data_IF_232980744985
#
_entry.id   IF_232980744985
#
_cell.length_a   1.000
_cell.length_b   1.000
_cell.length_c   1.000
_cell.angle_alpha   90.00
_cell.angle_beta   90.00
_cell.angle_gamma   90.00
#
_symmetry.space_group_name_H-M   'P 1'
#
loop_
_entity.id
_entity.type
_entity.pdbx_description
1 polymer ?
#
# COMPACT_ATOMS: atom_id res chain seq x y z
N UNK A 1 15.32 19.75 -10.55
CA UNK A 1 15.24 18.26 -10.13
C UNK A 1 16.18 18.33 -8.94
N UNK A 2 16.31 17.72 -7.46
CA UNK A 2 16.68 17.16 -6.26
C UNK A 2 17.89 16.10 -7.21
N UNK A 3 19.11 16.17 -6.82
CA UNK A 3 20.27 15.58 -7.52
C UNK A 3 20.02 13.71 -7.16
N UNK A 4 19.12 13.52 -6.38
CA UNK A 4 18.52 12.27 -5.99
C UNK A 4 17.32 11.35 -6.51
N UNK A 5 16.84 12.50 -7.56
CA UNK A 5 15.53 11.95 -7.80
C UNK A 5 14.82 10.56 -8.47
N UNK A 6 14.30 9.70 -8.08
CA UNK A 6 14.61 8.45 -9.13
C UNK A 6 12.97 8.28 -9.17
N UNK A 7 13.00 8.84 -10.83
CA UNK A 7 11.31 8.76 -10.90
C UNK A 7 10.66 6.86 -11.38
N UNK A 8 11.68 6.05 -11.54
CA UNK A 8 10.96 4.74 -11.31
C UNK A 8 10.35 4.51 -10.02
N UNK A 9 10.79 4.92 -8.88
CA UNK A 9 9.89 4.28 -7.79
C UNK A 9 8.54 5.08 -8.06
N UNK A 10 8.44 6.57 -8.19
CA UNK A 10 7.23 7.11 -8.63
C UNK A 10 6.36 6.02 -9.62
N UNK A 11 6.68 5.43 -10.41
CA UNK A 11 6.39 4.76 -11.68
C UNK A 11 5.73 2.94 -11.27
N UNK A 12 6.41 2.93 -10.41
CA UNK A 12 5.91 1.80 -9.45
C UNK A 12 4.96 1.99 -8.69
N UNK A 13 5.08 3.15 -7.65
CA UNK A 13 4.09 3.52 -7.11
C UNK A 13 2.46 3.42 -7.53
N UNK A 14 2.57 4.74 -8.72
CA UNK A 14 1.25 4.65 -9.65
C UNK A 14 0.56 3.29 -10.02
N UNK A 15 1.90 2.39 -10.94
CA UNK A 15 1.48 1.03 -11.34
C UNK A 15 1.36 0.53 -10.46
N UNK A 16 1.43 0.06 -8.86
CA UNK A 16 0.39 -0.80 -7.83
C UNK A 16 -0.39 -0.23 -7.58
N UNK A 17 -1.12 0.87 -7.78
CA UNK A 17 -2.91 1.86 -7.41
C UNK A 17 -3.60 1.06 -8.56
N UNK A 18 -2.99 0.85 -9.85
CA UNK A 18 -3.56 0.21 -11.18
C UNK A 18 -4.75 -0.87 -10.60
N UNK A 19 -4.03 -1.70 -10.51
CA UNK A 19 -4.46 -2.92 -9.84
C UNK A 19 -5.51 -3.18 -8.75
N UNK A 20 -5.42 -2.48 -7.65
CA UNK A 20 -5.95 -2.00 -6.38
C UNK A 20 -7.58 -1.12 -6.58
N UNK A 21 -7.06 -0.09 -7.61
CA UNK A 21 -8.70 0.28 -8.00
C UNK A 21 -9.18 -0.42 -9.04
N UNK A 22 -8.56 -1.28 -10.33
CA UNK A 22 -9.38 -2.16 -11.36
C UNK A 22 -10.27 -2.63 -10.11
N UNK A 23 -9.69 -3.93 -8.89
CA UNK A 23 -10.43 -4.86 -8.27
C UNK A 23 -11.40 -4.49 -7.45
N UNK A 24 -11.06 -3.54 -6.73
CA UNK A 24 -12.46 -2.93 -6.22
C UNK A 24 -13.59 -2.14 -6.69
N UNK A 25 -13.19 -1.47 -7.88
CA UNK A 25 -14.09 -1.08 -9.17
C UNK A 25 -14.87 -2.31 -9.18
N UNK A 26 -14.36 -2.93 -9.93
CA UNK A 26 -15.36 -4.65 -10.34
C UNK A 26 -15.66 -5.00 -9.24
N UNK A 27 -15.33 -5.39 -8.28
CA UNK A 27 -16.23 -6.17 -7.31
C UNK A 27 -17.04 -5.44 -6.93
N UNK A 28 -16.72 -3.90 -6.30
CA UNK A 28 -18.39 -3.30 -5.58
C UNK A 28 -19.39 -3.01 -6.84
N UNK A 29 -18.57 -2.77 -8.06
CA UNK A 29 -19.62 -3.16 -9.16
C UNK A 29 -20.78 -3.84 -9.09
N UNK A 30 -20.36 -5.12 -9.03
CA UNK A 30 -20.28 -6.70 -8.85
C UNK A 30 -21.50 -6.96 -7.95
N UNK A 31 -20.97 -6.18 -7.10
CA UNK A 31 -22.32 -6.74 -5.46
C UNK A 31 -23.37 -5.56 -5.76
N UNK A 32 -23.73 -4.41 -6.76
CA UNK A 32 -24.42 -3.47 -7.10
C UNK A 32 -25.14 -4.53 -8.12
N UNK A 33 -24.89 -5.40 -8.71
CA UNK A 33 -25.66 -6.13 -9.51
C UNK A 33 -25.27 -5.79 -11.03
N UNK A 34 -24.21 -4.80 -11.17
CA UNK A 34 -23.97 -4.51 -12.61
C UNK A 34 -23.18 -6.08 -13.19
N UNK A 35 -23.56 -5.95 -14.63
CA UNK A 35 -22.61 -7.27 -15.08
C UNK A 35 -21.09 -7.28 -15.17
N UNK A 36 -20.10 -7.63 -14.54
CA UNK A 36 -18.89 -7.74 -15.14
C UNK A 36 -18.01 -9.00 -14.87
N UNK A 37 -16.97 -8.98 -15.96
CA UNK A 37 -16.29 -10.49 -16.42
C UNK A 37 -15.75 -10.65 -15.28
N UNK A 38 -16.08 -12.29 -15.26
CA UNK A 38 -15.39 -13.28 -14.05
C UNK A 38 -14.04 -12.99 -14.42
N UNK A 39 -12.78 -12.60 -15.39
CA UNK A 39 -11.87 -12.81 -15.18
C UNK A 39 -11.14 -11.26 -14.56
N UNK A 40 -12.14 -10.26 -14.20
CA UNK A 40 -11.82 -8.97 -13.46
C UNK A 40 -12.00 -9.25 -11.91
N UNK A 41 -12.99 -10.52 -11.75
CA UNK A 41 -12.96 -10.37 -9.87
C UNK A 41 -12.93 -11.91 -9.74
N UNK A 42 -12.00 -12.50 -10.15
CA UNK A 42 -11.46 -13.98 -10.43
C UNK A 42 -9.76 -13.66 -9.54
N UNK A 43 -9.57 -15.16 -9.80
CA UNK A 43 -8.07 -14.92 -9.13
C UNK A 43 -6.98 -14.78 -9.77
N UNK A 44 -6.70 -14.43 -10.89
CA UNK A 44 -6.29 -14.01 -11.74
C UNK A 44 -6.00 -12.25 -11.76
N UNK A 45 -7.13 -11.76 -11.50
CA UNK A 45 -6.87 -10.26 -11.01
C UNK A 45 -6.84 -10.08 -9.27
N UNK A 46 -7.59 -10.77 -8.60
CA UNK A 46 -6.72 -11.37 -7.02
C UNK A 46 -4.97 -11.05 -7.06
N UNK A 47 -4.49 -11.81 -7.71
CA UNK A 47 -3.10 -12.24 -7.88
C UNK A 47 -2.07 -10.92 -8.03
N UNK A 48 -2.99 -10.00 -9.65
CA UNK A 48 -2.03 -8.54 -9.73
C UNK A 48 -2.22 -7.32 -8.76
N UNK A 49 -3.49 -7.45 -7.76
CA UNK A 49 -3.83 -7.09 -6.54
C UNK A 49 -3.12 -7.22 -5.26
N UNK A 50 -2.15 -8.49 -5.49
CA UNK A 50 -1.47 -8.83 -4.44
C UNK A 50 -0.13 -8.17 -4.56
N UNK A 51 0.38 -7.91 -6.02
CA UNK A 51 1.66 -7.89 -6.67
C UNK A 51 1.46 -6.37 -6.44
N UNK A 52 0.44 -5.72 -6.63
CA UNK A 52 0.05 -4.31 -6.39
C UNK A 52 0.37 -3.97 -4.70
N UNK A 53 0.22 -5.02 -4.13
CA UNK A 53 -0.18 -4.56 -2.18
C UNK A 53 1.27 -4.91 -2.16
N UNK A 54 2.25 -5.70 -2.53
CA UNK A 54 3.31 -6.41 -1.68
C UNK A 54 4.39 -5.08 -2.74
N UNK A 55 4.35 -4.62 -3.64
CA UNK A 55 5.24 -2.77 -4.37
C UNK A 55 4.92 -2.10 -3.28
N UNK A 56 3.89 -1.85 -3.02
CA UNK A 56 3.38 -1.02 -1.84
C UNK A 56 4.56 -0.99 -0.38
N UNK A 57 4.44 -2.42 -0.11
CA UNK A 57 5.54 -2.57 0.96
C UNK A 57 7.02 -2.57 0.85
N UNK A 58 7.33 -2.87 -0.36
CA UNK A 58 8.34 -3.05 -1.29
C UNK A 58 8.96 -1.18 -1.42
N UNK A 59 8.24 -0.82 -1.47
CA UNK A 59 8.24 0.36 -1.91
C UNK A 59 8.49 1.43 -0.09
N UNK A 60 7.43 1.39 0.35
CA UNK A 60 8.13 1.66 1.57
C UNK A 60 8.88 1.16 2.81
N UNK A 61 9.56 0.40 2.30
CA UNK A 61 10.43 -0.65 2.90
C UNK A 61 12.21 0.47 2.62
N UNK A 62 11.83 0.22 0.93
CA UNK A 62 13.36 1.02 -0.38
C UNK A 62 13.15 2.45 0.28
N UNK A 63 12.13 3.41 0.39
CA UNK A 63 12.09 5.28 0.25
C UNK A 63 12.75 5.01 2.16
N UNK A 64 11.90 4.36 3.16
CA UNK A 64 13.03 4.35 4.64
C UNK A 64 14.48 3.88 4.52
N UNK A 65 14.66 3.00 3.55
CA UNK A 65 15.94 2.74 4.00
C UNK A 65 17.06 3.75 3.18
N UNK A 66 16.38 4.26 2.44
CA UNK A 66 17.02 5.18 0.95
C UNK A 66 17.23 6.76 2.38
N UNK A 67 16.12 7.17 2.95
CA UNK A 67 15.95 8.01 3.88
C UNK A 67 16.90 7.95 4.95
N UNK A 68 17.08 6.97 5.67
CA UNK A 68 17.55 6.82 7.23
C UNK A 68 18.56 6.02 7.04
N UNK A 69 19.16 5.14 5.91
CA UNK A 69 20.13 4.02 6.50
C UNK A 69 21.44 5.15 6.56
N UNK A 70 22.39 4.88 7.53
CA UNK A 70 23.99 5.61 8.14
C UNK A 70 23.29 6.99 8.50
N UNK A 71 21.66 7.31 9.20
CA UNK A 71 21.78 8.60 9.93
C UNK A 71 19.89 8.47 10.47
N UNK A 72 20.24 7.32 11.17
CA UNK A 72 19.22 6.95 11.96
C UNK A 72 18.22 7.68 13.11
N UNK A 73 17.70 8.75 13.39
CA UNK A 73 17.23 9.20 15.11
C UNK A 73 15.96 9.17 14.69
N UNK A 74 15.69 8.38 16.26
CA UNK A 74 14.33 7.99 16.17
C UNK A 74 13.19 8.89 16.22
N UNK A 75 13.63 9.95 17.28
CA UNK A 75 12.82 10.94 17.38
C UNK A 75 12.46 11.61 15.82
N UNK A 76 13.28 11.71 15.06
CA UNK A 76 12.84 12.41 13.88
C UNK A 76 12.16 11.24 12.89
N UNK A 77 12.55 10.37 13.19
CA UNK A 77 11.92 9.20 12.51
C UNK A 77 10.52 8.81 12.89
N UNK A 78 9.99 8.47 13.62
CA UNK A 78 8.84 8.55 14.54
C UNK A 78 7.72 9.67 13.94
N UNK A 79 8.62 10.77 14.06
CA UNK A 79 7.73 12.10 14.12
C UNK A 79 7.10 12.28 12.62
N UNK A 80 8.38 12.36 12.28
CA UNK A 80 8.50 12.05 10.45
C UNK A 80 7.18 10.91 9.96
N UNK A 81 7.21 9.75 10.52
CA UNK A 81 5.88 8.96 9.74
C UNK A 81 4.77 9.61 10.42
N UNK A 82 4.48 10.12 11.86
CA UNK A 82 3.06 10.15 12.44
C UNK A 82 2.43 11.70 11.13
N UNK A 83 3.61 12.51 11.00
CA UNK A 83 3.02 13.72 10.00
C UNK A 83 3.08 13.25 9.18
N UNK A 84 3.85 12.37 8.46
CA UNK A 84 3.29 11.53 6.71
C UNK A 84 2.00 11.19 6.64
N UNK A 85 1.30 10.28 7.87
CA UNK A 85 0.45 9.55 7.91
C UNK A 85 -1.04 9.92 8.10
N UNK A 86 -0.81 10.46 9.26
CA UNK A 86 -1.83 10.74 10.19
C UNK A 86 -2.71 12.05 9.94
N UNK A 87 -2.02 13.15 9.42
CA UNK A 87 -2.86 14.67 9.20
C UNK A 87 -4.35 14.22 8.03
N UNK A 88 -3.95 13.44 6.86
CA UNK A 88 -5.04 13.17 6.33
C UNK A 88 -5.64 12.48 6.58
N UNK A 89 -5.07 10.93 6.90
CA UNK A 89 -5.94 10.07 7.68
C UNK A 89 -7.05 10.88 8.49
N UNK A 90 -6.90 11.29 9.51
CA UNK A 90 -7.60 11.68 10.79
C UNK A 90 -8.37 13.29 10.09
N UNK A 91 -7.98 13.86 9.16
CA UNK A 91 -8.94 14.61 8.22
C UNK A 91 -10.28 13.98 7.47
N UNK A 92 -9.93 12.70 7.17
CA UNK A 92 -10.84 11.69 5.93
C UNK A 92 -11.44 11.43 6.99
N UNK A 93 -10.90 10.46 8.10
CA UNK A 93 -11.85 9.56 9.15
C UNK A 93 -12.79 10.47 10.17
N UNK A 94 -12.14 11.63 10.13
CA UNK A 94 -12.73 12.85 11.12
C UNK A 94 -14.30 13.38 10.32
N UNK A 95 -14.42 13.93 8.87
CA UNK A 95 -15.30 14.10 8.20
C UNK A 95 -16.29 13.30 8.12
N UNK A 96 -16.23 11.73 7.65
CA UNK A 96 -16.80 10.54 7.58
C UNK A 96 -17.52 10.11 8.94
N UNK A 97 -16.80 10.01 9.96
CA UNK A 97 -17.24 10.02 10.93
C UNK A 97 -18.58 11.02 11.62
N UNK A 98 -18.18 12.55 11.19
CA UNK A 98 -19.08 13.23 11.52
C UNK A 98 -20.49 13.15 11.01
N UNK A 99 -20.15 12.55 9.37
CA UNK A 99 -21.27 12.37 8.68
C UNK A 99 -21.80 11.16 9.11
N UNK A 100 -21.57 10.02 9.36
CA UNK A 100 -22.28 8.89 9.93
C UNK A 100 -22.79 8.77 11.03
N UNK A 101 -21.69 9.04 12.08
CA UNK A 101 -21.92 8.92 13.53
C UNK A 101 -22.64 9.88 14.35
N UNK A 102 -22.69 11.29 14.09
CA UNK A 102 -22.88 12.51 14.88
C UNK A 102 -24.12 13.03 13.94
N UNK A 103 -23.86 12.87 12.53
CA UNK A 103 -25.38 13.06 12.02
C UNK A 103 -26.36 12.62 11.55
N UNK A 104 -25.87 11.06 11.14
CA UNK A 104 -26.58 10.00 10.58
C UNK A 104 -26.44 8.65 12.04
N UNK A 105 -25.93 9.24 13.49
CA UNK A 105 -26.19 8.10 14.07
C UNK A 105 -26.11 7.05 14.02
N UNK A 106 -25.14 6.37 12.93
CA UNK A 106 -24.62 5.18 12.57
C UNK A 106 -23.88 4.64 13.74
N UNK A 107 -23.32 3.14 13.81
CA UNK A 107 -22.66 2.30 15.11
C UNK A 107 -23.19 2.78 16.36
N UNK A 108 -24.51 3.38 16.41
CA UNK A 108 -24.83 3.42 18.34
C UNK A 108 -24.42 2.56 19.16
N UNK A 109 -24.18 1.11 18.46
CA UNK A 109 -24.34 -0.01 19.92
C UNK A 109 -22.25 -0.30 19.94
N UNK A 110 -21.62 0.77 19.21
CA UNK A 110 -20.58 -0.01 19.20
C UNK A 110 -19.86 1.11 21.00
N UNK A 111 -19.11 -0.26 21.34
CA UNK A 111 -18.70 0.67 22.91
C UNK A 111 -17.79 1.67 22.34
N UNK A 112 -18.22 3.30 22.57
CA UNK A 112 -17.21 4.35 22.32
C UNK A 112 -15.72 4.51 22.58
N UNK A 113 -15.55 3.58 23.58
CA UNK A 113 -13.73 3.61 24.06
C UNK A 113 -13.04 3.10 22.85
N UNK A 114 -14.17 2.08 21.54
CA UNK A 114 -13.38 1.67 20.79
C UNK A 114 -12.73 2.59 19.50
N UNK A 115 -13.12 3.98 19.87
CA UNK A 115 -12.60 4.88 18.84
C UNK A 115 -11.05 4.92 18.90
N UNK A 116 -10.67 4.91 19.87
CA UNK A 116 -9.24 4.30 19.95
C UNK A 116 -8.06 3.99 18.71
N UNK A 117 -9.23 2.42 18.25
CA UNK A 117 -8.66 1.88 17.47
C UNK A 117 -8.88 2.73 16.36
N UNK A 118 -10.07 3.62 16.13
CA UNK A 118 -10.14 4.11 14.62
C UNK A 118 -8.83 5.50 14.54
N UNK A 119 -8.83 5.86 15.60
CA UNK A 119 -7.84 7.41 15.57
C UNK A 119 -6.06 7.11 15.44
N UNK A 120 -5.93 5.49 15.65
CA UNK A 120 -5.14 5.27 16.13
C UNK A 120 -4.90 4.34 14.20
N UNK A 121 -5.59 4.26 13.30
CA UNK A 121 -5.84 3.74 12.17
C UNK A 121 -5.74 2.30 11.91
N UNK A 122 -6.57 1.52 12.94
CA UNK A 122 -5.92 -0.19 12.84
C UNK A 122 -7.36 -0.74 12.78
N UNK A 123 -8.49 -0.06 12.29
CA UNK A 123 -9.99 -0.49 12.17
C UNK A 123 -9.42 -1.70 11.33
N UNK A 124 -9.52 -1.25 9.79
CA UNK A 124 -9.31 -2.53 9.12
C UNK A 124 -8.32 -3.65 9.47
N UNK A 125 -7.39 -3.44 10.22
CA UNK A 125 -6.73 -4.24 10.31
C UNK A 125 -7.26 -5.48 11.65
N UNK A 126 -7.94 -4.76 12.73
CA UNK A 126 -8.81 -5.08 13.04
C UNK A 126 -9.98 -6.16 12.87
N UNK A 127 -10.45 -5.46 12.44
CA UNK A 127 -12.18 -5.71 11.42
C UNK A 127 -12.40 -7.11 11.66
N UNK A 128 -11.06 -8.08 11.41
CA UNK A 128 -11.62 -9.54 11.51
C UNK A 128 -12.09 -10.31 13.11
N UNK A 129 -11.29 -9.53 14.09
CA UNK A 129 -11.79 -9.77 15.46
C UNK A 129 -12.69 -8.56 15.98
N UNK A 130 -12.56 -7.03 15.84
CA UNK A 130 -13.31 -6.68 16.29
C UNK A 130 -14.33 -5.62 15.68
N UNK A 131 -15.33 -5.52 16.29
CA UNK A 131 -15.98 -3.96 14.93
C UNK A 131 -16.21 -2.84 15.76
N UNK A 132 -15.61 -1.90 14.98
CA UNK A 132 -14.96 -0.38 15.27
C UNK A 132 -15.63 0.95 14.96
N UNK A 133 -15.48 1.95 14.58
CA UNK A 133 -15.86 3.01 13.87
C UNK A 133 -15.40 3.27 12.48
N UNK A 134 -15.40 1.65 11.89
CA UNK A 134 -14.29 1.71 10.62
C UNK A 134 -15.00 2.75 9.62
N UNK A 135 -13.96 3.68 8.83
CA UNK A 135 -14.56 4.50 7.69
C UNK A 135 -13.79 4.17 6.69
N UNK A 136 -12.08 4.39 7.34
CA UNK A 136 -11.20 4.19 6.34
C UNK A 136 -10.05 3.74 6.27
N UNK A 137 -9.20 3.64 5.84
CA UNK A 137 -7.65 3.27 5.95
C UNK A 137 -7.70 1.68 5.99
N UNK A 138 -8.65 0.90 5.09
CA UNK A 138 -8.59 -0.53 5.14
C UNK A 138 -7.55 -1.46 5.99
N UNK A 139 -7.35 -2.55 5.70
CA UNK A 139 -6.56 -3.51 6.72
C UNK A 139 -4.71 -3.15 6.54
N UNK A 140 -4.49 -2.37 5.45
CA UNK A 140 -3.01 -2.52 4.74
C UNK A 140 -2.63 -1.09 5.52
N UNK A 141 -3.37 0.16 6.27
CA UNK A 141 -3.18 1.28 6.87
C UNK A 141 -2.74 0.64 8.62
N UNK A 142 -3.52 -0.46 9.00
CA UNK A 142 -2.91 -0.53 10.28
C UNK A 142 -1.50 -1.50 10.16
N UNK A 143 -1.56 -2.30 9.07
CA UNK A 143 -0.14 -3.46 8.91
C UNK A 143 0.80 -2.53 8.36
N UNK A 144 1.28 -1.47 7.79
CA UNK A 144 2.06 -0.41 7.56
C UNK A 144 2.52 0.14 8.90
N UNK A 145 1.63 0.37 9.75
CA UNK A 145 1.80 1.39 11.05
C UNK A 145 3.01 0.87 11.67
N UNK A 146 2.40 -0.47 11.61
CA UNK A 146 2.84 -1.59 12.51
C UNK A 146 4.75 -1.70 12.29
N UNK A 147 4.67 -1.85 10.86
CA UNK A 147 5.97 -2.02 10.26
C UNK A 147 6.56 -1.12 10.12
N UNK A 148 5.83 0.63 10.21
CA UNK A 148 7.08 1.48 10.57
C UNK A 148 7.60 1.32 12.32
N UNK A 149 7.03 0.46 12.82
CA UNK A 149 7.74 0.37 13.82
C UNK A 149 8.63 -0.89 14.56
N UNK A 150 8.34 -1.83 13.36
CA UNK A 150 9.43 -2.71 13.32
C UNK A 150 11.13 -2.32 12.33
N UNK A 151 10.59 -0.93 11.13
CA UNK A 151 11.57 -1.12 10.37
C UNK A 151 13.01 -0.29 11.20
N UNK A 152 13.10 0.54 12.21
CA UNK A 152 14.34 0.36 12.94
C UNK A 152 15.42 -1.22 13.40
N UNK A 153 14.79 -2.21 13.35
CA UNK A 153 14.72 -3.20 13.63
C UNK A 153 15.92 -3.74 12.74
N UNK A 154 14.62 -3.96 11.61
CA UNK A 154 15.23 -4.06 10.40
C UNK A 154 16.52 -3.17 9.24
N UNK A 155 16.21 -1.81 9.81
CA UNK A 155 17.81 -0.96 9.48
C UNK A 155 19.19 -2.13 9.92
N UNK A 156 18.98 -2.03 11.46
CA UNK A 156 20.29 -2.96 12.21
C UNK A 156 20.59 -3.94 11.51
N UNK A 157 19.59 -5.20 11.01
CA UNK A 157 19.92 -5.84 10.33
C UNK A 157 20.22 -5.72 9.00
N UNK A 158 20.82 -4.66 8.19
CA UNK A 158 21.51 -4.46 7.51
C UNK A 158 22.67 -4.08 7.43
N UNK A 159 23.01 -4.02 8.48
CA UNK A 159 24.76 -3.23 8.53
C UNK A 159 25.36 -4.38 8.50
N UNK A 160 25.51 -5.15 8.99
CA UNK A 160 26.59 -6.67 8.38
C UNK A 160 25.82 -7.33 7.35
N UNK A 161 27.04 -8.06 6.96
CA UNK A 161 26.54 -9.10 5.92
C UNK A 161 25.80 -10.32 6.29
N UNK A 162 26.18 -10.90 7.67
CA UNK A 162 25.66 -12.27 8.47
C UNK A 162 24.40 -11.35 8.93
N UNK A 163 24.24 -10.26 9.11
CA UNK A 163 22.73 -10.13 9.66
C UNK A 163 21.97 -10.12 8.79
N UNK A 164 21.99 -9.68 7.71
CA UNK A 164 21.35 -9.37 6.21
C UNK A 164 21.20 -11.18 6.01
N UNK A 165 22.10 -12.28 5.79
CA UNK A 165 22.11 -13.38 5.60
C UNK A 165 21.24 -14.04 6.14
N UNK A 166 20.77 -13.88 8.11
CA UNK A 166 19.60 -14.04 8.70
C UNK A 166 18.59 -13.79 8.80
N UNK A 167 18.29 -12.45 8.62
CA UNK A 167 17.46 -12.08 7.93
C UNK A 167 16.32 -12.31 6.68
N UNK A 168 17.41 -12.46 5.77
CA UNK A 168 17.09 -12.96 4.20
C UNK A 168 16.47 -14.51 4.43
N UNK A 169 16.93 -15.30 4.89
CA UNK A 169 16.32 -16.63 5.81
C UNK A 169 14.83 -16.49 6.77
N UNK A 170 14.86 -15.70 7.72
CA UNK A 170 14.01 -15.97 8.36
C UNK A 170 12.64 -15.14 7.22
N UNK A 171 13.19 -14.46 6.54
CA UNK A 171 12.08 -13.57 5.71
C UNK A 171 11.54 -14.82 4.91
N UNK A 172 12.50 -15.56 4.13
CA UNK A 172 12.13 -16.86 3.34
C UNK A 172 11.32 -18.04 4.48
N UNK A 173 11.58 -18.33 5.23
CA UNK A 173 10.84 -18.95 5.65
C UNK A 173 9.33 -18.66 6.20
N UNK A 174 9.06 -17.26 7.03
CA UNK A 174 8.69 -16.67 7.08
C UNK A 174 7.42 -16.49 6.20
N UNK A 175 7.80 -16.55 4.87
CA UNK A 175 7.03 -15.75 3.52
C UNK A 175 6.47 -17.68 3.35
N UNK A 176 6.94 -18.72 3.10
CA UNK A 176 6.86 -19.53 3.21
C UNK A 176 5.36 -20.24 4.58
N UNK A 177 6.05 -20.34 5.48
CA UNK A 177 5.15 -21.01 6.78
C UNK A 177 4.28 -20.43 7.43
N UNK A 178 4.69 -18.61 7.14
CA UNK A 178 2.41 -17.99 7.83
C UNK A 178 1.82 -18.63 6.79
N UNK A 179 1.61 -18.48 5.63
CA UNK A 179 0.40 -18.65 5.04
C UNK A 179 -0.39 -20.06 5.36
N UNK A 180 0.47 -20.76 5.84
CA UNK A 180 0.22 -22.21 6.06
C UNK A 180 -0.30 -22.30 7.88
N UNK A 181 -0.04 -21.60 8.40
CA UNK A 181 -0.28 -21.54 10.07
C UNK A 181 -1.10 -20.47 10.50
N UNK A 182 -1.21 -19.33 9.77
CA UNK A 182 -2.21 -17.61 9.68
C UNK A 182 -3.52 -18.48 10.29
N UNK A 183 -4.20 -18.04 11.80
CA UNK A 183 -4.77 -18.52 12.16
C UNK A 183 -6.09 -17.63 12.00
N UNK A 184 -7.24 -18.11 11.40
CA UNK A 184 -8.66 -17.71 11.54
C UNK A 184 -9.12 -17.02 12.50
N UNK A 185 -9.64 -15.67 12.51
CA UNK A 185 -9.79 -15.66 11.06
C UNK A 185 -9.60 -14.67 10.17
N UNK A 186 -8.22 -14.34 10.60
CA UNK A 186 -7.12 -13.84 10.03
C UNK A 186 -6.58 -14.31 8.27
N UNK A 187 -6.79 -13.02 7.07
CA UNK A 187 -6.37 -13.95 5.90
C UNK A 187 -4.17 -13.34 6.02
N UNK A 188 -4.11 -14.53 6.04
CA UNK A 188 -2.03 -14.53 5.93
C UNK A 188 -1.68 -13.05 5.11
N UNK A 189 -1.92 -12.48 4.07
CA UNK A 189 -1.91 -11.72 3.57
C UNK A 189 -2.37 -10.16 4.24
N UNK A 190 -3.27 -10.20 4.62
CA UNK A 190 -3.77 -9.01 5.78
C UNK A 190 -3.29 -8.94 6.53
N UNK A 191 -1.95 -10.18 7.36
CA UNK A 191 -1.45 -9.46 8.88
C UNK A 191 -0.01 -9.17 8.29
N UNK A 192 0.47 -8.01 9.67
CA UNK A 192 1.92 -7.71 9.60
C UNK A 192 2.95 -9.31 9.31
N UNK A 193 2.98 -10.26 9.77
CA UNK A 193 3.95 -11.19 9.91
C UNK A 193 3.73 -11.64 7.95
N UNK A 194 2.84 -11.37 7.58
CA UNK A 194 2.25 -11.63 5.83
C UNK A 194 2.88 -10.91 4.87
N UNK A 195 3.00 -9.73 5.24
CA UNK A 195 3.63 -8.51 4.55
C UNK A 195 4.85 -8.24 4.95
N UNK A 196 5.59 -8.66 5.89
CA UNK A 196 6.83 -8.42 6.93
C UNK A 196 7.81 -9.13 5.59
N UNK A 197 7.79 -9.97 5.25
CA UNK A 197 8.86 -10.47 4.09
C UNK A 197 8.89 -9.16 2.80
N UNK A 198 8.11 -8.97 1.92
CA UNK A 198 7.94 -7.86 0.89
C UNK A 198 8.68 -6.68 1.76
N UNK A 199 7.94 -5.68 3.19
CA UNK A 199 8.21 -4.67 3.52
C UNK A 199 10.13 -5.01 4.24
N UNK A 200 11.01 -5.84 4.80
CA UNK A 200 12.00 -6.19 4.60
C UNK A 200 12.27 -6.27 3.36
N UNK A 201 12.36 -6.93 2.21
CA UNK A 201 13.08 -7.04 0.97
C UNK A 201 13.00 -5.99 0.72
N UNK A 202 11.97 -4.61 0.62
CA UNK A 202 11.93 -4.11 0.20
C UNK A 202 13.10 -2.73 0.86
N UNK A 203 13.30 -2.86 2.68
CA UNK A 203 14.71 -2.22 2.46
C UNK A 203 15.66 -2.36 2.26
N UNK A 204 16.21 -4.17 2.14
CA UNK A 204 17.29 -4.51 1.48
C UNK A 204 16.92 -3.90 0.04
N UNK A 205 16.45 -3.69 -1.23
CA UNK A 205 16.03 -3.07 -2.13
C UNK A 205 16.35 -1.48 -1.74
N UNK A 206 15.96 -1.03 -0.77
CA UNK A 206 16.37 0.45 -0.77
C UNK A 206 18.22 0.63 -0.62
N UNK A 207 18.75 -0.94 -0.15
CA UNK A 207 20.21 -0.27 0.47
C UNK A 207 20.91 -1.20 -1.20
N UNK A 208 20.53 -1.54 -2.13
CA UNK A 208 20.75 -1.68 -3.59
C UNK A 208 20.62 -0.45 -3.98
N UNK A 209 20.01 0.46 -4.05
CA UNK A 209 19.29 1.50 -4.63
C UNK A 209 20.70 2.77 -4.22
N UNK A 210 20.58 2.24 -2.65
CA UNK A 210 21.60 3.69 -2.38
C UNK A 210 23.01 3.22 -3.18
N UNK A 211 23.38 2.31 -3.26
CA UNK A 211 24.98 1.78 -3.96
C UNK A 211 24.59 1.83 -5.51
N UNK A 212 23.52 2.21 -6.20
CA UNK A 212 23.40 1.98 -7.77
C UNK A 212 23.73 0.66 -8.10
N UNK A 213 23.70 -0.49 -7.36
CA UNK A 213 23.76 -1.88 -7.40
C UNK A 213 22.43 -2.26 -7.64
N UNK A 214 22.41 -2.33 -9.42
CA UNK A 214 20.88 -3.05 -9.94
C UNK A 214 21.19 -4.63 -9.88
N UNK A 215 20.20 -5.00 -9.83
CA UNK A 215 20.20 -6.61 -9.78
C UNK A 215 20.20 -7.12 -11.65
N UNK A 216 21.11 -7.47 -12.33
CA UNK A 216 21.82 -7.57 -13.63
C UNK A 216 20.83 -8.63 -14.10
N UNK A 217 21.61 -9.68 -14.82
CA UNK A 217 21.01 -10.68 -15.39
C UNK A 217 20.26 -11.82 -14.55
N UNK A 218 20.47 -11.94 -13.18
CA UNK A 218 19.61 -12.69 -11.93
C UNK A 218 18.28 -12.33 -12.22
N UNK A 219 17.90 -10.94 -12.41
CA UNK A 219 16.70 -10.25 -12.51
C UNK A 219 16.08 -11.24 -13.72
N UNK A 220 16.59 -11.85 -14.76
CA UNK A 220 16.04 -12.92 -15.70
C UNK A 220 15.82 -13.83 -15.46
N UNK A 221 16.84 -14.73 -14.45
CA UNK A 221 16.65 -15.39 -14.05
C UNK A 221 15.42 -16.16 -12.80
N UNK A 222 15.41 -15.32 -12.40
CA UNK A 222 13.92 -14.93 -11.13
C UNK A 222 12.71 -14.98 -12.31
N UNK A 223 12.87 -14.21 -13.58
CA UNK A 223 11.39 -14.02 -13.90
C UNK A 223 11.27 -15.24 -14.61
N UNK A 224 12.65 -16.48 -15.16
CA UNK A 224 12.36 -17.85 -16.07
C UNK A 224 11.76 -18.66 -14.65
N UNK A 225 12.79 -18.41 -13.10
CA UNK A 225 12.42 -19.39 -12.51
C UNK A 225 10.64 -18.76 -11.61
N UNK A 226 10.13 -17.58 -11.95
CA UNK A 226 8.41 -17.89 -11.68
C UNK A 226 7.46 -18.38 -12.12
N UNK A 227 7.57 -19.45 -13.16
CA UNK A 227 6.51 -20.18 -13.67
C UNK A 227 7.04 -21.65 -12.89
N UNK A 228 8.07 -21.66 -12.43
CA UNK A 228 8.27 -23.17 -11.57
C UNK A 228 7.60 -22.92 -10.20
N UNK A 229 8.08 -21.67 -10.07
CA UNK A 229 7.54 -21.51 -8.65
C UNK A 229 5.83 -21.79 -8.97
N UNK A 230 5.07 -21.78 -9.67
CA UNK A 230 3.84 -22.02 -10.02
C UNK A 230 3.30 -23.59 -9.40
N UNK A 231 3.60 -24.12 -8.36
CA UNK A 231 3.35 -25.41 -7.55
C UNK A 231 2.32 -25.31 -6.72
N UNK A 232 1.41 -25.97 -6.61
CA UNK A 232 0.44 -26.21 -5.86
C UNK A 232 0.90 -26.13 -4.67
N UNK A 233 1.96 -26.82 -4.50
CA UNK A 233 2.63 -27.38 -3.01
C UNK A 233 3.34 -25.76 -2.18
N UNK A 234 3.22 -24.41 -3.18
CA UNK A 234 4.07 -23.49 -2.48
C UNK A 234 3.39 -22.65 -2.25
N UNK A 235 3.08 -21.71 -1.22
CA UNK A 235 2.07 -20.71 -0.34
C UNK A 235 1.87 -19.80 -1.87
N UNK A 236 0.95 -19.47 -2.56
CA UNK A 236 0.59 -18.75 -3.17
C UNK A 236 1.16 -17.12 -3.24
N UNK A 237 0.72 -16.51 -1.78
CA UNK A 237 2.24 -15.38 -1.43
C UNK A 237 3.34 -15.29 -1.45
N UNK A 238 3.74 -16.40 -1.27
CA UNK A 238 5.29 -16.60 -1.11
C UNK A 238 5.65 -16.26 -2.80
N UNK A 239 4.61 -17.14 -4.17
CA UNK A 239 4.88 -16.92 -5.26
C UNK A 239 4.58 -15.65 -5.69
N UNK A 240 3.78 -14.63 -5.09
CA UNK A 240 3.30 -13.87 -5.72
C UNK A 240 4.26 -12.24 -5.07
N UNK A 241 4.95 -12.89 -4.20
CA UNK A 241 6.23 -11.98 -3.47
C UNK A 241 7.40 -11.50 -4.46
N UNK A 242 7.42 -13.45 -5.04
CA UNK A 242 8.99 -13.14 -5.67
C UNK A 242 8.49 -12.59 -7.15
N UNK A 243 7.44 -12.91 -7.66
CA UNK A 243 6.92 -12.46 -8.95
C UNK A 243 6.66 -10.42 -8.66
N UNK A 244 6.17 -9.91 -7.97
CA UNK A 244 6.41 -8.92 -7.44
C UNK A 244 7.53 -8.09 -7.16
N UNK A 245 8.27 -9.15 -6.49
CA UNK A 245 9.73 -8.56 -6.42
C UNK A 245 10.41 -8.11 -8.02
N UNK A 246 10.40 -9.06 -8.67
CA UNK A 246 10.90 -9.35 -10.13
C UNK A 246 10.52 -8.10 -11.03
N UNK A 247 9.62 -8.01 -10.70
CA UNK A 247 8.45 -7.02 -11.58
C UNK A 247 8.34 -5.55 -10.98
N UNK A 248 8.77 -5.48 -9.94
CA UNK A 248 9.52 -4.54 -9.23
C UNK A 248 11.25 -3.54 -9.99
N UNK A 249 11.53 -4.38 -9.88
CA UNK A 249 12.57 -3.94 -10.62
C UNK A 249 12.44 -3.90 -12.34
N UNK A 250 12.03 -4.58 -13.01
CA UNK A 250 11.62 -4.30 -14.03
C UNK A 250 10.91 -3.23 -14.50
N UNK A 251 9.83 -2.80 -13.78
CA UNK A 251 9.13 -1.38 -13.72
C UNK A 251 9.65 -0.32 -13.42
N UNK A 252 10.47 -0.37 -12.20
CA UNK A 252 11.91 0.57 -12.05
C UNK A 252 12.46 0.96 -13.07
N UNK A 253 13.54 -0.14 -13.39
CA UNK A 253 14.01 0.16 -14.81
C UNK A 253 13.79 1.06 -15.89
N UNK A 254 12.30 0.42 -16.12
CA UNK A 254 11.57 1.04 -17.28
C UNK A 254 11.36 2.53 -17.10
N UNK A 255 11.04 2.81 -15.49
CA UNK A 255 10.58 4.37 -15.04
C UNK A 255 11.66 5.22 -14.79
N UNK A 256 12.91 4.78 -15.05
CA UNK A 256 14.12 5.23 -15.24
C UNK A 256 14.29 6.37 -16.48
N UNK A 257 13.84 5.51 -17.24
CA UNK A 257 13.69 6.38 -18.97
C UNK A 257 12.62 7.29 -18.86
N UNK A 258 11.95 7.60 -17.65
CA UNK A 258 10.35 8.72 -18.14
C UNK A 258 11.48 10.00 -18.25
N UNK A 259 10.90 10.84 -19.67
CA UNK A 259 11.15 11.98 -20.25
C UNK A 259 11.25 13.38 -19.04
N UNK A 260 12.23 13.77 -19.04
CA UNK A 260 12.26 14.87 -17.55
C UNK A 260 11.30 15.59 -17.69
N UNK A 261 10.68 16.03 -18.92
CA UNK A 261 9.45 16.93 -18.31
C UNK A 261 8.32 16.44 -18.12
N UNK A 262 8.49 15.07 -18.06
CA UNK A 262 7.30 14.35 -17.09
C UNK A 262 7.37 14.38 -16.14
N UNK A 263 8.62 14.20 -15.29
CA UNK A 263 8.79 13.74 -14.11
C UNK A 263 8.39 15.13 -13.23
N UNK A 264 8.39 16.03 -12.96
CA UNK A 264 7.32 16.79 -12.60
C UNK A 264 6.24 16.38 -12.24
N UNK A 265 5.11 16.21 -12.80
CA UNK A 265 3.57 15.95 -13.34
C UNK A 265 3.64 13.90 -12.50
N UNK A 266 4.74 12.99 -13.12
CA UNK A 266 4.81 11.76 -12.68
C UNK A 266 4.91 12.07 -10.44
N UNK A 267 5.54 12.51 -10.14
CA UNK A 267 6.00 13.09 -8.74
C UNK A 267 5.30 13.69 -7.97
N UNK A 268 4.17 14.11 -9.09
CA UNK A 268 2.80 14.86 -7.77
C UNK A 268 1.91 13.81 -7.87
N UNK A 269 1.04 13.13 -9.19
CA UNK A 269 0.41 11.67 -8.89
C UNK A 269 1.20 11.06 -8.24
N UNK A 270 2.30 10.95 -8.54
CA UNK A 270 2.63 10.13 -6.98
C UNK A 270 2.20 10.39 -5.75
N UNK A 271 2.95 11.28 -5.47
CA UNK A 271 2.37 12.29 -4.06
C UNK A 271 1.01 12.24 -3.58
N UNK A 272 0.12 12.09 -4.52
CA UNK A 272 -0.91 11.40 -4.18
C UNK A 272 -1.64 10.36 -3.92
N UNK A 273 -1.14 9.71 -4.39
CA UNK A 273 -1.07 7.84 -4.10
C UNK A 273 -1.84 8.06 -3.02
N UNK A 274 -1.43 8.17 -1.84
CA UNK A 274 -1.66 7.72 -0.22
C UNK A 274 -2.81 8.04 -0.26
N UNK A 275 -3.97 9.38 -0.36
CA UNK A 275 -4.50 10.41 -0.45
C UNK A 275 -5.25 9.44 -0.88
N UNK A 276 -5.28 9.12 -2.28
CA UNK A 276 -6.51 8.17 -3.27
C UNK A 276 -6.57 6.61 -2.16
N UNK A 277 -5.56 5.80 -1.67
CA UNK A 277 -5.33 5.17 -1.26
C UNK A 277 -6.90 5.33 -0.14
N UNK A 278 -6.62 6.63 0.22
CA UNK A 278 -7.63 7.06 1.76
C UNK A 278 -8.99 7.07 1.55
N UNK A 279 -9.35 7.36 0.19
CA UNK A 279 -10.85 8.08 -0.41
C UNK A 279 -11.42 7.17 -1.82
N UNK A 280 -10.86 6.56 -2.35
CA UNK A 280 -10.70 5.94 -3.51
C UNK A 280 -12.00 4.86 -3.29
N UNK A 281 -12.06 3.91 -2.18
CA UNK A 281 -13.45 3.30 -1.59
C UNK A 281 -14.72 4.04 -1.15
N UNK A 282 -14.69 5.08 -0.83
CA UNK A 282 -15.41 5.94 -0.54
C UNK A 282 -16.23 6.37 -1.31
N UNK A 283 -15.08 7.21 -2.10
CA UNK A 283 -15.71 7.72 -3.43
C UNK A 283 -16.47 6.93 -4.30
N UNK A 284 -15.90 5.48 -4.64
CA UNK A 284 -16.55 4.57 -5.49
C UNK A 284 -17.76 4.33 -5.25
N UNK A 285 -17.93 3.62 -3.59
CA UNK A 285 -19.80 3.41 -3.42
C UNK A 285 -20.61 4.16 -2.85
N UNK A 286 -20.56 5.31 -2.63
CA UNK A 286 -21.13 6.51 -2.19
C UNK A 286 -21.59 7.41 -3.36
N UNK A 287 -20.69 7.51 -4.23
CA UNK A 287 -20.28 8.48 -4.96
C UNK A 287 -20.75 8.26 -6.31
N UNK A 288 -19.85 7.60 -6.86
CA UNK A 288 -19.42 6.75 -8.25
C UNK A 288 -20.44 6.10 -8.62
N UNK A 289 -20.63 4.66 -7.99
CA UNK A 289 -21.07 3.91 -8.60
C UNK A 289 -22.70 4.00 -8.42
N UNK A 290 -23.63 5.17 -7.53
CA UNK A 290 -24.29 5.13 -7.51
C UNK A 290 -24.90 6.00 -8.64
N UNK A 291 -23.67 7.07 -9.00
CA UNK A 291 -24.11 8.16 -10.03
C UNK A 291 -23.92 7.47 -11.70
N UNK A 292 -23.15 6.29 -11.69
CA UNK A 292 -23.05 5.42 -12.96
C UNK A 292 -24.75 4.65 -13.03
N UNK A 293 -25.15 4.08 -12.11
CA UNK A 293 -26.46 3.18 -11.68
C UNK A 293 -27.36 4.21 -12.19
N UNK A 294 -27.62 5.17 -11.42
CA UNK A 294 -28.75 6.37 -11.69
C UNK A 294 -29.01 6.75 -13.01
N UNK A 295 -27.36 6.45 -13.50
CA UNK A 295 -27.91 7.64 -15.09
C UNK A 295 -27.57 6.49 -15.87
N UNK A 296 -27.45 5.02 -16.38
CA UNK A 296 -27.60 3.65 -16.94
C UNK A 296 -26.11 3.74 -17.54
N UNK A 297 -25.14 4.51 -16.94
CA UNK A 297 -24.15 4.62 -17.68
C UNK A 297 -23.32 3.29 -18.13
N UNK A 298 -22.35 2.67 -19.67
CA UNK A 298 -21.29 1.55 -19.06
C UNK A 298 -20.78 1.48 -18.54
N UNK A 299 -20.57 0.70 -17.65
CA UNK A 299 -19.61 0.78 -16.31
C UNK A 299 -17.91 0.04 -17.01
N UNK A 300 -17.98 -0.54 -17.98
CA UNK A 300 -16.90 -0.32 -18.57
C UNK A 300 -15.83 0.61 -18.82
N UNK A 301 -16.57 1.38 -19.70
CA UNK A 301 -16.16 3.38 -19.93
C UNK A 301 -15.97 4.14 -19.26
N UNK A 302 -16.57 3.62 -17.65
CA UNK A 302 -16.38 4.83 -16.56
C UNK A 302 -15.28 3.99 -15.15
N UNK A 303 -14.24 3.22 -15.69
CA UNK A 303 -13.14 2.99 -14.99
C UNK A 303 -12.06 4.45 -15.17
N UNK A 304 -11.82 4.48 -16.79
CA UNK A 304 -10.95 5.85 -16.89
C UNK A 304 -10.91 7.26 -15.87
N UNK A 305 -12.71 6.99 -16.11
CA UNK A 305 -13.42 8.30 -15.41
C UNK A 305 -13.00 8.52 -13.95
N UNK A 306 -13.46 7.42 -13.33
CA UNK A 306 -13.24 6.91 -11.45
C UNK A 306 -11.72 7.04 -11.16
N UNK A 307 -10.77 6.28 -12.39
CA UNK A 307 -9.29 6.44 -11.94
C UNK A 307 -9.06 8.02 -11.69
N UNK A 308 -9.29 8.52 -12.63
CA UNK A 308 -9.06 10.13 -12.71
C UNK A 308 -9.97 10.91 -11.49
N UNK A 309 -11.37 10.81 -11.21
CA UNK A 309 -12.00 11.22 -10.26
C UNK A 309 -11.17 11.44 -9.50
N UNK A 310 -10.64 9.82 -8.65
CA UNK A 310 -9.82 9.40 -7.50
C UNK A 310 -8.92 10.17 -6.80
N UNK A 311 -8.19 10.69 -8.05
CA UNK A 311 -7.01 11.68 -7.80
C UNK A 311 -7.70 13.23 -7.34
N UNK A 312 -8.71 13.56 -7.40
CA UNK A 312 -9.67 15.54 -7.50
C UNK A 312 -9.56 15.48 -5.81
N UNK A 313 -9.89 14.05 -5.05
CA UNK A 313 -10.30 14.63 -3.57
C UNK A 313 -8.64 13.87 -3.02
N UNK A 314 -8.50 13.33 -3.77
CA UNK A 314 -7.12 13.28 -2.73
C UNK A 314 -5.85 14.26 -2.61
N UNK A 315 -6.14 14.90 -4.18
CA UNK A 315 -5.34 16.27 -4.11
C UNK A 315 -6.13 17.25 -3.06
N UNK A 316 -6.94 17.65 -2.91
CA UNK A 316 -7.75 18.77 -1.91
C UNK A 316 -7.04 17.86 -0.59
N UNK A 317 -7.41 16.70 0.43
CA UNK A 317 -6.71 16.10 1.17
C UNK A 317 -5.45 16.22 1.57
N UNK A 318 -4.34 15.82 0.43
CA UNK A 318 -3.27 16.33 0.47
C UNK A 318 -3.07 17.90 0.67
N UNK A 319 -3.52 18.50 0.18
CA UNK A 319 -3.76 20.10 0.62
C UNK A 319 -3.63 20.67 1.21
N UNK A 320 -4.72 20.07 2.77
CA UNK A 320 -5.32 20.37 3.59
C UNK A 320 -4.65 19.80 4.66
N UNK A 321 -3.97 18.38 4.53
CA UNK A 321 -3.81 17.79 5.67
C UNK A 321 -2.03 18.62 5.64
N UNK A 322 -1.44 18.94 4.61
CA UNK A 322 0.06 19.74 4.67
C UNK A 322 0.08 20.17 5.70
N UNK A 323 -0.45 21.28 5.88
CA UNK A 323 0.11 22.05 7.01
C UNK A 323 0.48 21.47 8.34
N UNK A 324 -0.61 20.42 8.80
CA UNK A 324 -1.06 20.24 10.22
C UNK A 324 0.43 19.22 10.11
N UNK A 325 0.74 18.66 8.76
CA UNK A 325 2.00 17.70 9.10
C UNK A 325 3.24 18.58 8.84
N UNK A 326 3.30 19.42 8.44
CA UNK A 326 4.55 20.60 8.77
C UNK A 326 4.39 21.03 10.46
N UNK A 327 3.40 21.47 11.11
CA UNK A 327 3.51 21.22 12.25
C UNK A 327 3.73 20.54 13.42
N UNK A 328 3.12 18.93 12.61
CA UNK A 328 3.91 17.92 13.48
C UNK A 328 5.17 17.63 13.31
N UNK A 329 6.14 17.77 11.68
CA UNK A 329 7.24 18.03 11.92
C UNK A 329 8.12 19.02 12.71
N UNK A 330 7.97 19.98 12.96
CA UNK A 330 8.46 21.12 13.80
C UNK A 330 8.44 20.66 15.68
N UNK A 331 7.89 19.62 15.79
CA UNK A 331 8.11 19.37 17.41
C UNK A 331 9.38 17.91 17.30
N UNK A 332 10.29 17.47 16.36
CA UNK A 332 11.07 16.84 15.80
C UNK A 332 12.21 17.56 15.67
#
# INVERSE_FOLDING_TARGET
MPQNYRPGLDVVRLAALLPVLCYHYCIEAARLGFAVPTALIGRGMADWVEVGLAWFFLLSGAALCLQWQGRFDARRYFVGRAAATYPAFWLGFGALFLYGEVLHGNNADIPRWRVIFSVLGLDGYLAPVTVTFYKIGEWFLGVILILYLVFPLLLRCMETAAHRRVLALCMAVLAVVWPLVCPAPWEAGHTVLGRLPAFALGVWFGTLLKKNAFPSYRLYIGLAVCPLLWVDEVPRLAVLLVLASVLFWAVYAAGQHVPAPLCPALRRLAGWCYGVYLVHHVLLTLVFLPFVQGHGLPLAGMFPVYLAASFVPSAVLTAVSRPLGKAIKKLA
#
